data_IF_994685251659
#
_entry.id   IF_994685251659
#
_cell.length_a   1.000
_cell.length_b   1.000
_cell.length_c   1.000
_cell.angle_alpha   90.00
_cell.angle_beta   90.00
_cell.angle_gamma   90.00
#
_symmetry.space_group_name_H-M   'P 1'
#
loop_
_entity.id
_entity.type
_entity.pdbx_description
1 polymer ?
#
# COMPACT_ATOMS: atom_id res chain seq x y z
N UNK A 1 12.14 2.34 -10.20
CA UNK A 1 10.54 3.11 -10.09
C UNK A 1 9.73 3.83 -9.75
N UNK A 2 10.64 4.15 -8.56
CA UNK A 2 9.87 5.20 -8.12
C UNK A 2 10.31 6.46 -8.91
N UNK A 3 10.99 6.96 -9.24
CA UNK A 3 12.01 8.59 -9.98
C UNK A 3 10.77 8.12 -11.24
N UNK A 4 10.49 7.24 -11.77
CA UNK A 4 9.51 6.89 -13.18
C UNK A 4 8.08 7.66 -12.86
N UNK A 5 7.88 7.74 -11.53
CA UNK A 5 6.65 8.80 -10.93
C UNK A 5 6.84 10.06 -10.20
N UNK A 6 7.77 10.38 -10.81
CA UNK A 6 8.38 11.52 -9.93
C UNK A 6 8.46 11.73 -8.27
N UNK A 7 8.85 10.27 -7.99
CA UNK A 7 9.26 10.11 -6.34
C UNK A 7 10.46 9.99 -5.85
N UNK A 8 10.91 11.33 -5.43
CA UNK A 8 12.18 11.30 -4.61
C UNK A 8 12.50 9.61 -3.77
N UNK A 9 13.65 8.91 -4.00
CA UNK A 9 13.77 7.26 -3.83
C UNK A 9 14.40 7.20 -2.33
N UNK A 10 14.28 7.99 -1.24
CA UNK A 10 14.53 7.77 0.12
C UNK A 10 14.53 6.64 0.32
N UNK A 11 15.37 6.20 1.66
CA UNK A 11 15.63 4.97 1.65
C UNK A 11 14.14 4.21 2.57
N UNK A 12 13.49 5.32 3.57
CA UNK A 12 12.03 5.15 4.36
C UNK A 12 10.91 4.76 2.95
N UNK A 13 11.03 4.91 1.99
CA UNK A 13 10.27 5.48 0.78
C UNK A 13 10.75 4.13 -0.05
N UNK A 14 11.62 3.45 -0.11
CA UNK A 14 12.50 2.48 -0.55
C UNK A 14 11.32 0.68 0.15
N UNK A 15 11.62 1.71 1.48
CA UNK A 15 11.46 0.23 2.48
C UNK A 15 9.65 0.60 2.33
N UNK A 16 9.14 1.27 2.24
CA UNK A 16 7.94 1.05 2.52
C UNK A 16 7.22 0.84 0.79
N UNK A 17 7.98 1.15 0.24
CA UNK A 17 7.57 0.35 -1.41
C UNK A 17 8.02 -1.33 -1.84
N UNK A 18 9.07 -1.53 -0.67
CA UNK A 18 9.29 -3.27 -0.49
C UNK A 18 7.80 -4.02 -0.38
N UNK A 19 7.30 -3.40 0.95
CA UNK A 19 6.43 -3.93 1.90
C UNK A 19 4.95 -4.07 0.82
N UNK A 20 4.78 -2.64 0.31
CA UNK A 20 3.56 -2.43 -0.39
C UNK A 20 3.27 -2.99 -1.69
N UNK A 21 4.33 -2.92 -2.58
CA UNK A 21 5.08 -3.75 -3.97
C UNK A 21 5.03 -4.66 -4.36
N UNK A 22 5.40 -5.77 -3.23
CA UNK A 22 6.15 -6.86 -3.55
C UNK A 22 5.68 -7.84 -4.52
N UNK A 23 4.22 -8.03 -3.73
CA UNK A 23 3.02 -8.76 -4.28
C UNK A 23 1.36 -7.79 -4.40
N UNK A 24 1.07 -8.49 -5.74
CA UNK A 24 -0.02 -7.71 -5.71
C UNK A 24 -1.53 -8.42 -5.29
N UNK A 25 -1.49 -7.73 -3.81
CA UNK A 25 -2.59 -7.86 -2.73
C UNK A 25 -3.10 -6.92 -2.05
N UNK A 26 -4.14 -6.62 -1.92
CA UNK A 26 -4.73 -5.36 -1.15
C UNK A 26 -4.38 -5.50 0.36
N UNK A 27 -3.29 -4.66 0.70
CA UNK A 27 -2.98 -4.21 2.11
C UNK A 27 -3.49 -3.23 2.79
N UNK A 28 -4.04 -3.42 4.26
CA UNK A 28 -4.38 -2.05 4.69
C UNK A 28 -3.06 -1.14 5.34
N UNK A 29 -2.92 0.06 6.02
CA UNK A 29 -1.95 0.89 6.36
C UNK A 29 -1.52 0.16 7.44
N UNK A 30 -2.18 -0.75 8.45
CA UNK A 30 -1.83 -1.47 9.21
C UNK A 30 -0.94 -3.03 9.38
N UNK A 31 -1.63 -3.41 7.99
CA UNK A 31 -0.82 -4.52 7.78
C UNK A 31 0.43 -4.39 7.17
N UNK A 32 0.83 -3.12 5.99
CA UNK A 32 1.98 -2.35 5.72
C UNK A 32 2.89 -2.07 6.83
N UNK A 33 2.79 -1.52 8.18
CA UNK A 33 3.14 -1.32 9.11
C UNK A 33 3.70 -2.49 9.75
N UNK A 34 2.79 -3.42 9.78
CA UNK A 34 3.26 -4.91 10.27
C UNK A 34 4.39 -5.47 9.21
N UNK A 35 3.88 -5.42 8.31
CA UNK A 35 5.18 -6.23 7.62
C UNK A 35 6.68 -5.09 7.46
N UNK A 36 6.52 -3.98 7.50
CA UNK A 36 7.81 -3.49 7.95
C UNK A 36 8.57 -3.79 9.28
N UNK A 37 7.40 -3.27 10.34
CA UNK A 37 8.42 -4.21 11.67
C UNK A 37 8.85 -5.55 11.27
N UNK A 38 8.19 -6.43 10.60
CA UNK A 38 8.74 -7.90 10.29
C UNK A 38 9.82 -8.27 9.63
N UNK A 39 10.01 -6.71 8.69
CA UNK A 39 11.11 -7.18 7.75
C UNK A 39 12.08 -6.21 8.68
N UNK A 40 12.43 -5.62 10.14
CA UNK A 40 13.28 -4.80 10.90
C UNK A 40 13.79 -3.56 10.08
N UNK A 41 12.71 -3.12 9.19
CA UNK A 41 12.37 -1.39 9.00
C UNK A 41 12.38 -0.47 10.09
N UNK A 42 13.23 0.76 10.12
CA UNK A 42 12.74 1.40 10.83
C UNK A 42 12.08 2.73 9.92
N UNK A 43 10.64 2.88 10.14
CA UNK A 43 10.20 4.00 9.50
C UNK A 43 8.78 4.09 10.74
N UNK A 44 8.46 5.42 10.75
CA UNK A 44 7.81 5.77 11.53
C UNK A 44 6.18 5.64 10.91
N UNK A 45 4.78 5.17 11.86
CA UNK A 45 4.04 5.46 11.52
C UNK A 45 3.49 6.67 10.34
N UNK A 46 3.62 7.96 11.01
CA UNK A 46 3.62 8.92 10.13
C UNK A 46 4.00 8.74 8.78
N UNK A 47 5.37 8.50 8.98
CA UNK A 47 6.26 8.65 7.58
C UNK A 47 5.70 7.39 6.51
N UNK A 48 5.20 6.15 7.16
CA UNK A 48 4.06 4.99 6.00
C UNK A 48 3.14 5.88 5.98
N UNK A 49 2.46 6.47 6.77
CA UNK A 49 1.18 7.45 5.84
C UNK A 49 1.54 8.44 4.81
N UNK A 50 2.44 9.19 4.82
CA UNK A 50 3.08 9.96 4.24
C UNK A 50 3.07 9.59 2.59
N UNK A 51 4.36 8.44 2.70
CA UNK A 51 4.58 7.53 1.68
C UNK A 51 3.14 7.11 0.68
N UNK A 52 2.47 6.40 1.88
CA UNK A 52 0.91 5.22 0.69
C UNK A 52 0.57 7.17 0.27
N UNK A 53 0.15 8.10 0.75
CA UNK A 53 -0.36 9.03 0.20
C UNK A 53 -0.01 9.86 -0.71
N UNK A 54 1.43 9.79 -0.26
CA UNK A 54 2.38 10.07 -1.93
C UNK A 54 2.55 9.27 -3.21
N UNK A 55 2.64 8.30 -3.27
CA UNK A 55 2.19 6.94 -4.02
C UNK A 55 0.99 6.56 -4.65
N UNK A 56 -0.10 6.88 -3.87
CA UNK A 56 -1.34 7.38 -4.44
C UNK A 56 -1.29 8.36 -5.63
N UNK A 57 -1.06 9.60 -5.04
CA UNK A 57 -1.25 11.14 -5.50
C UNK A 57 -0.33 10.56 -7.05
N UNK A 58 0.92 10.06 -6.38
CA UNK A 58 1.64 9.84 -7.77
C UNK A 58 1.44 8.30 -9.01
N UNK A 59 0.29 7.85 -8.59
CA UNK A 59 -0.42 7.05 -9.15
C UNK A 59 0.64 5.79 -9.34
N UNK A 60 1.08 5.32 -8.02
CA UNK A 60 1.49 3.82 -7.58
C UNK A 60 1.22 2.88 -6.77
N UNK A 61 0.12 3.81 -6.65
CA UNK A 61 -0.86 2.70 -5.89
C UNK A 61 -2.58 3.43 -5.79
N UNK A 62 -3.01 2.60 -5.61
CA UNK A 62 -4.76 3.15 -5.83
C UNK A 62 -5.29 2.97 -4.58
N UNK A 63 -6.37 3.62 -4.10
CA UNK A 63 -7.33 3.15 -2.46
C UNK A 63 -8.35 2.55 -3.05
N UNK A 64 -8.93 1.79 -2.42
CA UNK A 64 -10.21 0.82 -2.02
C UNK A 64 -10.94 1.28 -1.24
N UNK A 65 -11.77 1.99 -0.70
CA UNK A 65 -12.73 2.00 0.45
C UNK A 65 -13.34 0.85 0.37
N UNK A 66 -13.08 -0.37 1.51
CA UNK A 66 -13.75 -1.26 1.41
C UNK A 66 -14.92 -1.38 3.09
N UNK A 67 -14.67 -0.41 3.84
CA UNK A 67 -15.64 -0.24 4.68
C UNK A 67 -15.48 1.49 5.26
N UNK A 68 -15.94 1.99 6.22
CA UNK A 68 -15.99 3.40 6.60
C UNK A 68 -14.51 3.85 7.32
N UNK A 69 -14.01 2.31 7.62
CA UNK A 69 -13.23 2.85 9.03
C UNK A 69 -11.59 2.12 8.35
N UNK A 70 -11.60 1.97 7.33
CA UNK A 70 -10.42 0.60 6.72
C UNK A 70 -10.52 1.25 4.90
N UNK A 71 -8.97 2.16 5.11
CA UNK A 71 -8.43 1.95 3.85
C UNK A 71 -7.64 1.16 3.48
N UNK A 72 -7.98 0.73 2.44
CA UNK A 72 -6.59 -0.53 1.85
C UNK A 72 -6.25 -0.12 0.19
N UNK A 73 -4.61 0.20 0.26
CA UNK A 73 -3.68 0.00 -0.83
C UNK A 73 -3.67 -0.97 -2.07
N UNK A 74 -3.91 -0.86 -3.15
CA UNK A 74 -3.65 -1.59 -4.15
C UNK A 74 -2.47 -1.51 -5.22
N UNK A 75 -1.06 -1.99 -4.98
CA UNK A 75 -0.28 -1.71 -6.05
C UNK A 75 -0.40 -2.43 -7.82
N UNK A 76 -1.65 -2.62 -7.86
CA UNK A 76 -2.16 -2.77 -9.04
C UNK A 76 -2.79 -1.62 -10.35
N UNK A 77 -1.87 -0.84 -10.32
CA UNK A 77 -2.65 0.28 -10.61
C UNK A 77 -3.28 -0.31 -12.83
N UNK A 78 -3.04 -1.32 -12.86
CA UNK A 78 -3.84 -1.91 -14.04
C UNK A 78 -5.25 -1.97 -13.64
N UNK A 79 -6.42 -1.80 -14.64
CA UNK A 79 -7.40 -2.23 -14.28
C UNK A 79 -8.29 -3.61 -13.10
N UNK A 80 -8.49 -4.10 -12.67
CA UNK A 80 -8.94 -5.25 -12.36
C UNK A 80 -10.09 -5.33 -11.45
N UNK A 81 -11.10 -6.40 -11.52
CA UNK A 81 -11.90 -6.37 -10.65
C UNK A 81 -11.75 -6.80 -9.23
N UNK A 82 -12.64 -5.97 -8.28
CA UNK A 82 -12.69 -6.59 -6.68
C UNK A 82 -13.64 -7.36 -6.29
N UNK A 83 -13.26 -8.92 -5.55
CA UNK A 83 -14.41 -9.57 -5.12
C UNK A 83 -14.22 -9.23 -3.22
N UNK A 84 -14.74 -8.19 -2.54
CA UNK A 84 -15.03 -8.68 -1.28
C UNK A 84 -15.86 -9.23 -0.20
N UNK A 85 -15.51 -10.22 0.61
CA UNK A 85 -15.79 -10.91 1.56
C UNK A 85 -16.41 -10.23 2.63
N UNK A 86 -17.31 -10.10 2.70
CA UNK A 86 -18.06 -9.02 3.80
C UNK A 86 -18.01 -10.24 5.20
N UNK A 87 -17.55 -11.15 5.64
CA UNK A 87 -17.82 -11.92 6.55
C UNK A 87 -16.30 -12.60 7.15
N UNK A 88 -15.33 -11.99 6.48
CA UNK A 88 -14.05 -12.33 6.58
C UNK A 88 -13.04 -10.78 6.48
N UNK A 89 -13.82 -9.80 5.71
CA UNK A 89 -13.16 -8.52 5.49
C UNK A 89 -11.74 -8.60 4.52
N UNK A 90 -12.00 -9.75 3.56
CA UNK A 90 -10.57 -10.07 3.12
C UNK A 90 -11.50 -9.39 1.63
N UNK A 91 -10.53 -8.76 0.58
CA UNK A 91 -10.44 -8.64 -0.43
C UNK A 91 -9.38 -9.27 -1.29
N UNK A 92 -10.00 -9.52 -2.46
CA UNK A 92 -9.67 -10.68 -3.66
C UNK A 92 -9.69 -10.15 -4.85
N UNK A 93 -8.30 -9.76 -5.77
CA UNK A 93 -8.51 -9.45 -7.29
C UNK A 93 -9.13 -10.71 -8.04
N UNK A 94 -9.54 -10.07 -9.33
CA UNK A 94 -10.58 -11.68 -10.27
C UNK A 94 -10.06 -11.58 -11.74
#
# INVERSE_FOLDING_TARGET
MLERHDVTPTQQRLDVGEVILAMPQHKSADQIISGIKAKGFYVSKATVYNTLNLFCERGLLRTVDVDPGRKYYDPTTRPHHHFYNVDTGELTDI
#
